data_IF_700363852955
#
_entry.id   IF_700363852955
#
_cell.length_a   1.000
_cell.length_b   1.000
_cell.length_c   1.000
_cell.angle_alpha   90.00
_cell.angle_beta   90.00
_cell.angle_gamma   90.00
#
_symmetry.space_group_name_H-M   'P 1'
#
loop_
_entity.id
_entity.type
_entity.pdbx_description
1 polymer ?
#
# COMPACT_ATOMS: atom_id res chain seq x y z
N UNK A 1 -35.72 46.33 -39.34
CA UNK A 1 -35.04 47.41 -39.14
C UNK A 1 -33.85 47.15 -37.91
N UNK A 2 -32.93 47.78 -37.18
CA UNK A 2 -31.92 48.52 -38.15
C UNK A 2 -30.69 47.75 -38.07
N UNK A 3 -30.05 48.78 -39.52
CA UNK A 3 -28.58 47.98 -39.48
C UNK A 3 -27.30 48.64 -38.76
N UNK A 4 -26.29 48.02 -38.46
CA UNK A 4 -24.75 48.84 -38.69
C UNK A 4 -24.01 47.94 -38.34
N UNK A 5 -22.87 47.33 -39.18
CA UNK A 5 -22.33 48.43 -40.23
C UNK A 5 -20.97 48.43 -38.80
N UNK A 6 -19.32 48.32 -38.95
CA UNK A 6 -18.66 48.50 -40.35
C UNK A 6 -17.31 48.85 -39.25
N UNK A 7 -16.41 47.75 -39.89
CA UNK A 7 -14.65 48.44 -40.19
C UNK A 7 -13.90 47.42 -40.09
N UNK A 8 -13.29 47.50 -41.73
CA UNK A 8 -11.91 47.06 -42.23
C UNK A 8 -11.19 47.60 -42.32
N UNK A 9 -10.06 47.24 -41.70
CA UNK A 9 -8.69 48.54 -41.93
C UNK A 9 -7.75 47.30 -42.77
N UNK A 10 -7.25 47.25 -43.93
CA UNK A 10 -5.93 47.14 -44.52
C UNK A 10 -4.91 48.64 -44.99
N UNK A 11 -3.96 47.91 -44.63
CA UNK A 11 -2.39 49.36 -44.88
C UNK A 11 -1.32 48.62 -44.82
N UNK A 12 -0.53 48.44 -46.29
CA UNK A 12 0.86 47.68 -46.66
C UNK A 12 1.64 48.71 -46.74
N UNK A 13 2.94 48.08 -46.53
CA UNK A 13 4.01 48.72 -47.66
C UNK A 13 5.12 49.64 -47.13
N UNK A 14 6.47 49.27 -48.10
CA UNK A 14 7.22 50.61 -48.42
C UNK A 14 8.40 50.00 -46.88
N UNK A 15 9.35 49.32 -47.37
CA UNK A 15 10.76 49.38 -48.62
C UNK A 15 11.50 50.16 -47.87
N UNK A 16 13.03 49.76 -47.72
CA UNK A 16 14.25 50.80 -48.08
C UNK A 16 15.50 49.57 -48.32
N UNK A 17 16.40 49.31 -49.32
CA UNK A 17 17.50 48.47 -49.20
C UNK A 17 18.84 49.24 -48.69
N UNK A 18 20.17 48.90 -48.41
CA UNK A 18 20.86 48.43 -49.81
C UNK A 18 21.86 47.82 -48.80
N UNK A 19 23.08 47.14 -49.82
CA UNK A 19 24.83 47.41 -49.07
C UNK A 19 25.52 45.70 -49.71
N UNK A 20 25.74 45.43 -50.70
CA UNK A 20 26.38 44.91 -51.63
C UNK A 20 28.21 45.08 -51.48
N UNK A 21 28.73 43.62 -51.08
CA UNK A 21 30.17 43.31 -51.51
C UNK A 21 30.65 42.27 -51.79
N UNK A 22 31.59 41.86 -53.21
CA UNK A 22 31.79 40.64 -53.58
C UNK A 22 33.13 41.06 -53.82
N UNK A 23 34.27 39.51 -53.88
CA UNK A 23 34.93 39.37 -54.87
C UNK A 23 35.40 38.12 -54.67
N UNK A 24 36.18 37.35 -55.58
CA UNK A 24 36.29 37.22 -57.01
C UNK A 24 36.44 35.51 -56.93
N UNK A 25 36.24 34.73 -58.34
CA UNK A 25 36.67 33.19 -58.59
C UNK A 25 38.37 33.45 -59.75
N UNK A 26 38.81 32.40 -59.23
CA UNK A 26 39.59 32.00 -60.62
C UNK A 26 39.24 30.43 -60.52
N UNK A 27 39.75 29.88 -61.59
CA UNK A 27 39.65 28.51 -62.72
C UNK A 27 40.51 27.37 -61.99
N UNK A 28 39.86 25.96 -62.19
CA UNK A 28 40.41 24.70 -62.13
C UNK A 28 39.65 23.84 -62.38
N UNK A 29 39.68 23.97 -63.87
CA UNK A 29 38.56 23.00 -64.24
C UNK A 29 39.98 21.34 -64.43
N UNK A 30 39.90 20.19 -64.21
CA UNK A 30 38.89 18.96 -64.75
C UNK A 30 39.17 17.46 -63.85
N UNK A 31 38.16 16.83 -64.58
CA UNK A 31 37.66 15.11 -64.59
C UNK A 31 36.88 14.93 -63.64
N UNK A 32 35.88 14.19 -64.29
CA UNK A 32 34.75 13.56 -63.92
C UNK A 32 35.24 12.22 -63.06
N UNK A 33 34.50 11.51 -62.36
CA UNK A 33 33.24 10.69 -62.95
C UNK A 33 32.43 10.66 -62.06
N UNK A 34 31.39 10.12 -62.76
CA UNK A 34 30.10 9.03 -62.47
C UNK A 34 29.28 8.76 -61.19
N UNK A 35 28.12 9.32 -61.44
CA UNK A 35 27.08 9.25 -60.47
C UNK A 35 26.91 8.05 -59.23
N UNK A 36 26.88 8.46 -57.92
CA UNK A 36 25.88 7.28 -57.53
C UNK A 36 24.66 7.92 -56.75
N UNK A 37 23.70 7.67 -57.15
CA UNK A 37 22.18 8.45 -56.63
C UNK A 37 21.84 7.51 -55.34
N UNK A 38 22.28 8.05 -53.81
CA UNK A 38 21.12 7.59 -52.59
C UNK A 38 21.73 8.00 -51.59
N UNK A 39 20.98 8.84 -51.23
CA UNK A 39 20.67 9.30 -49.68
C UNK A 39 20.02 10.61 -49.26
N UNK A 40 18.55 10.97 -49.96
CA UNK A 40 17.83 11.78 -48.87
C UNK A 40 17.02 10.62 -48.04
N UNK A 41 17.54 11.14 -47.03
CA UNK A 41 16.73 10.26 -45.99
C UNK A 41 16.37 11.12 -45.14
N UNK A 42 14.90 11.96 -45.48
CA UNK A 42 13.64 11.71 -44.70
C UNK A 42 14.47 12.70 -43.03
N UNK A 43 13.83 13.81 -42.75
CA UNK A 43 13.93 14.25 -42.00
C UNK A 43 12.61 13.32 -41.15
N UNK A 44 13.00 12.97 -39.91
CA UNK A 44 12.19 12.13 -39.05
C UNK A 44 11.51 12.80 -37.94
N UNK A 45 10.44 13.34 -37.97
CA UNK A 45 10.09 14.06 -37.29
C UNK A 45 9.37 13.21 -35.87
N UNK A 46 10.39 13.34 -35.27
CA UNK A 46 9.79 12.74 -33.63
C UNK A 46 8.70 13.35 -33.24
N UNK A 47 7.89 12.34 -33.08
CA UNK A 47 6.73 12.78 -32.42
C UNK A 47 6.53 12.47 -30.99
N UNK A 48 7.20 13.85 -30.44
CA UNK A 48 6.87 13.20 -29.42
C UNK A 48 5.66 13.25 -28.51
N UNK A 49 5.87 12.01 -27.84
CA UNK A 49 4.67 11.16 -26.81
C UNK A 49 4.43 12.21 -25.55
N UNK A 50 3.83 13.21 -26.00
CA UNK A 50 3.56 14.29 -24.38
C UNK A 50 3.30 13.00 -23.09
N UNK A 51 3.67 13.15 -22.13
CA UNK A 51 3.93 12.62 -20.61
C UNK A 51 2.49 12.97 -20.39
N UNK A 52 1.28 12.01 -20.41
CA UNK A 52 0.25 13.13 -19.54
C UNK A 52 0.79 13.02 -18.25
N UNK A 53 0.80 14.36 -17.38
CA UNK A 53 1.34 14.94 -16.03
C UNK A 53 -0.44 14.27 -15.44
N UNK A 54 -1.13 13.90 -15.50
CA UNK A 54 -2.34 13.76 -14.79
C UNK A 54 -1.90 11.86 -14.03
N UNK A 55 -2.24 12.36 -12.82
CA UNK A 55 -2.20 11.34 -11.64
C UNK A 55 -3.54 10.37 -12.14
N UNK A 56 -3.50 8.82 -12.06
CA UNK A 56 -4.96 8.12 -12.18
C UNK A 56 -4.86 7.60 -10.60
N UNK A 57 -6.25 6.97 -10.54
CA UNK A 57 -6.45 6.63 -9.17
C UNK A 57 -6.96 5.06 -9.90
N UNK A 58 -6.49 4.06 -9.21
CA UNK A 58 -7.43 2.74 -9.23
C UNK A 58 -7.87 2.09 -7.98
N UNK A 59 -8.93 1.54 -7.76
CA UNK A 59 -9.45 1.24 -6.14
C UNK A 59 -10.01 -0.11 -7.03
N UNK A 60 -9.51 -1.20 -6.57
CA UNK A 60 -10.24 -2.69 -6.88
C UNK A 60 -10.19 -2.98 -8.22
N UNK A 61 -9.30 -2.32 -8.63
CA UNK A 61 -9.12 -2.03 -10.33
C UNK A 61 -9.73 -1.71 -11.32
N UNK A 62 -10.53 -0.44 -10.41
CA UNK A 62 -11.39 0.33 -11.45
C UNK A 62 -11.50 1.53 -11.13
N UNK A 63 -11.29 2.75 -12.31
CA UNK A 63 -10.33 3.78 -12.13
C UNK A 63 -11.52 4.97 -11.92
N UNK A 64 -11.13 5.70 -10.96
CA UNK A 64 -12.08 6.94 -10.49
C UNK A 64 -11.93 8.03 -11.18
N UNK A 65 -13.42 8.68 -11.67
CA UNK A 65 -13.17 10.00 -12.17
C UNK A 65 -13.07 10.82 -12.14
N UNK A 66 -12.08 11.46 -11.06
CA UNK A 66 -11.55 12.47 -10.54
C UNK A 66 -10.50 11.78 -10.12
N UNK A 67 -8.94 12.80 -10.56
CA UNK A 67 -7.70 12.85 -10.65
C UNK A 67 -7.27 12.74 -9.19
N UNK A 68 -6.58 12.16 -8.34
CA UNK A 68 -5.32 12.15 -7.38
C UNK A 68 -4.60 13.67 -7.90
N UNK A 69 -3.97 14.75 -6.73
CA UNK A 69 -3.02 15.40 -6.89
C UNK A 69 -1.49 14.94 -6.18
N UNK A 70 -0.77 15.81 -5.42
CA UNK A 70 0.39 15.36 -5.04
C UNK A 70 0.73 16.54 -4.65
N UNK A 71 0.39 17.16 -3.51
CA UNK A 71 0.67 18.41 -2.72
C UNK A 71 1.83 17.94 -1.16
N UNK A 72 2.73 19.18 -1.85
CA UNK A 72 4.29 18.82 -0.63
C UNK A 72 4.59 17.38 -0.21
N UNK A 73 5.24 16.64 -1.63
CA UNK A 73 5.22 15.25 -1.23
C UNK A 73 3.95 13.85 -1.40
N UNK A 74 2.66 14.59 -0.62
CA UNK A 74 1.79 13.59 -0.02
C UNK A 74 0.84 13.51 -1.45
N UNK A 75 0.50 12.14 -1.44
CA UNK A 75 -0.67 12.31 -2.62
C UNK A 75 -2.02 12.12 -1.95
N UNK A 76 -2.79 12.84 -2.48
CA UNK A 76 -3.78 13.36 -2.24
C UNK A 76 -5.33 12.55 -2.89
N UNK A 77 -6.69 12.06 -2.78
CA UNK A 77 -7.20 11.48 -3.62
C UNK A 77 -8.46 12.15 -3.47
N UNK A 78 -9.33 12.17 -3.82
CA UNK A 78 -11.06 12.95 -3.94
C UNK A 78 -11.76 11.88 -2.95
N UNK A 79 -12.22 12.57 -2.15
CA UNK A 79 -12.89 11.49 -0.94
C UNK A 79 -14.02 10.70 -1.34
N UNK A 80 -14.92 11.17 -2.18
CA UNK A 80 -15.92 10.87 -2.87
C UNK A 80 -15.88 9.40 -3.56
N UNK A 81 -14.73 9.73 -4.51
CA UNK A 81 -14.84 9.08 -5.72
C UNK A 81 -13.79 7.83 -5.12
N UNK A 82 -13.27 7.87 -4.10
CA UNK A 82 -12.26 6.74 -3.52
C UNK A 82 -13.62 6.07 -2.72
N UNK A 83 -14.23 7.08 -1.92
CA UNK A 83 -15.18 6.35 -1.31
C UNK A 83 -16.32 5.33 -2.06
N UNK A 84 -16.86 5.63 -3.01
CA UNK A 84 -18.02 5.31 -3.74
C UNK A 84 -17.17 3.44 -4.34
N UNK A 85 -15.80 3.71 -5.01
CA UNK A 85 -15.94 2.49 -5.65
C UNK A 85 -15.30 1.56 -4.48
N UNK A 86 -15.05 1.85 -2.87
CA UNK A 86 -14.73 1.43 -1.78
C UNK A 86 -15.91 0.74 -1.13
N UNK A 87 -17.31 1.13 -1.70
CA UNK A 87 -18.27 0.78 -0.90
C UNK A 87 -18.58 1.43 0.32
N UNK A 88 -17.76 2.85 0.81
CA UNK A 88 -17.87 3.16 2.08
C UNK A 88 -18.58 4.56 1.78
N UNK A 89 -19.06 4.78 3.28
CA UNK A 89 -20.13 5.64 3.57
C UNK A 89 -19.09 7.33 3.90
N UNK A 90 -19.36 8.29 3.45
CA UNK A 90 -18.15 9.51 3.47
C UNK A 90 -19.40 10.27 3.82
N UNK A 91 -19.06 11.27 4.57
CA UNK A 91 -20.04 12.44 5.38
C UNK A 91 -18.92 13.82 5.44
N UNK A 92 -19.57 15.06 5.52
CA UNK A 92 -18.81 15.81 5.58
C UNK A 92 -19.64 16.59 6.78
N UNK A 93 -19.06 17.03 7.79
CA UNK A 93 -19.82 18.01 9.07
C UNK A 93 -19.16 19.46 8.51
N UNK A 94 -20.20 20.30 8.03
CA UNK A 94 -19.77 21.69 8.00
C UNK A 94 -18.83 22.49 9.45
N UNK A 95 -19.85 21.67 10.19
CA UNK A 95 -19.68 22.37 12.14
C UNK A 95 -18.37 22.37 12.58
N UNK A 96 -17.44 20.87 12.57
CA UNK A 96 -16.43 20.70 13.13
C UNK A 96 -15.62 20.24 11.95
N UNK A 97 -15.96 20.92 10.83
CA UNK A 97 -15.36 20.58 9.39
C UNK A 97 -14.55 19.03 9.43
N UNK A 98 -15.16 18.23 9.49
CA UNK A 98 -14.64 17.15 9.74
C UNK A 98 -15.39 16.32 8.83
N UNK A 99 -14.21 15.40 7.88
CA UNK A 99 -14.46 14.14 6.95
C UNK A 99 -14.28 12.62 7.88
N UNK A 100 -15.89 12.33 7.70
CA UNK A 100 -16.03 10.64 8.15
C UNK A 100 -15.58 9.98 7.19
N UNK A 101 -15.30 9.01 7.13
CA UNK A 101 -15.36 7.45 6.50
C UNK A 101 -15.60 6.27 6.84
N UNK A 102 -16.63 5.90 6.74
CA UNK A 102 -16.77 4.32 7.37
C UNK A 102 -17.70 2.89 6.62
N UNK A 103 -17.57 2.56 7.55
CA UNK A 103 -18.61 1.16 6.79
C UNK A 103 -20.16 0.68 7.33
N UNK A 104 -20.86 1.72 8.07
CA UNK A 104 -21.94 2.13 8.57
C UNK A 104 -21.76 3.50 8.44
N UNK A 105 -22.97 4.57 9.25
CA UNK A 105 -23.74 6.07 8.53
C UNK A 105 -23.42 6.11 9.94
N UNK A 106 -22.09 6.75 10.55
CA UNK A 106 -22.06 7.41 11.89
C UNK A 106 -23.20 8.46 12.12
N UNK A 107 -23.41 8.25 13.55
CA UNK A 107 -23.86 9.39 14.13
C UNK A 107 -23.05 10.68 14.18
N UNK A 108 -23.47 11.82 13.84
CA UNK A 108 -22.66 13.01 13.45
C UNK A 108 -22.90 14.44 15.11
N UNK A 109 -21.70 14.31 15.90
CA UNK A 109 -21.77 15.10 16.91
C UNK A 109 -20.33 15.25 17.28
N UNK A 110 -19.83 16.27 17.36
CA UNK A 110 -18.90 16.91 17.97
C UNK A 110 -18.43 18.71 17.82
N UNK A 111 -18.09 19.14 18.79
CA UNK A 111 -18.01 20.57 19.10
C UNK A 111 -17.20 21.35 17.78
N UNK A 112 -17.51 22.43 17.03
CA UNK A 112 -16.67 23.27 16.16
C UNK A 112 -15.50 23.63 16.02
N UNK A 113 -14.77 22.97 15.24
CA UNK A 113 -13.08 22.69 15.08
C UNK A 113 -13.12 23.84 13.99
N UNK A 114 -11.66 24.93 13.96
CA UNK A 114 -11.24 25.51 13.47
C UNK A 114 -10.51 24.92 12.01
N UNK A 115 -9.78 23.63 12.25
CA UNK A 115 -8.86 22.78 11.56
C UNK A 115 -9.99 21.65 11.11
N UNK A 116 -9.33 21.50 9.84
CA UNK A 116 -10.10 20.09 9.21
C UNK A 116 -9.71 18.67 9.48
N UNK A 117 -10.31 17.99 9.61
CA UNK A 117 -10.08 16.84 10.32
C UNK A 117 -10.68 15.54 8.92
N UNK A 118 -9.81 14.26 9.21
CA UNK A 118 -10.40 13.02 8.93
C UNK A 118 -10.39 12.06 9.76
N UNK A 119 -12.08 11.83 9.98
CA UNK A 119 -12.20 10.66 11.21
C UNK A 119 -12.60 8.94 10.18
N UNK A 120 -11.63 7.86 9.96
CA UNK A 120 -11.62 7.01 9.16
C UNK A 120 -12.16 5.85 10.58
N UNK A 121 -13.36 5.28 10.56
CA UNK A 121 -13.65 4.03 11.63
C UNK A 121 -13.78 4.45 12.84
N UNK A 122 -14.03 5.91 12.91
CA UNK A 122 -13.84 6.48 14.49
C UNK A 122 -12.59 6.85 14.70
N UNK A 123 -11.27 6.62 14.09
CA UNK A 123 -10.21 6.75 14.58
C UNK A 123 -9.42 8.26 13.76
N UNK A 124 -8.57 9.31 14.36
CA UNK A 124 -8.16 10.27 13.40
C UNK A 124 -6.92 10.15 12.38
N UNK A 125 -7.18 10.74 11.50
CA UNK A 125 -5.55 10.29 10.67
C UNK A 125 -4.95 11.19 10.78
N UNK A 126 -3.44 11.41 10.72
CA UNK A 126 -2.25 11.77 11.15
C UNK A 126 -1.75 12.87 10.15
N UNK A 127 -2.66 12.90 9.39
CA UNK A 127 -2.22 13.30 7.92
C UNK A 127 -3.62 14.58 7.93
N UNK A 128 -4.07 15.78 7.55
CA UNK A 128 -5.43 16.28 7.36
C UNK A 128 -5.54 16.30 6.33
N UNK A 129 -6.97 16.02 6.09
CA UNK A 129 -7.31 16.75 4.28
C UNK A 129 -7.09 18.02 3.85
N UNK A 130 -7.47 18.07 2.63
CA UNK A 130 -7.17 19.20 2.38
C UNK A 130 -8.59 20.15 1.27
N UNK A 131 -9.13 21.01 1.06
CA UNK A 131 -10.24 21.45 0.07
C UNK A 131 -9.38 21.83 -1.32
N UNK A 132 -9.80 21.38 -2.06
CA UNK A 132 -9.12 22.53 -3.05
C UNK A 132 -10.38 22.05 -4.05
N UNK A 133 -10.56 23.74 -4.76
CA UNK A 133 -11.41 23.92 -5.57
C UNK A 133 -13.00 23.51 -5.34
N UNK A 134 -13.43 23.44 -4.20
CA UNK A 134 -14.70 22.68 -3.50
C UNK A 134 -14.39 21.04 -3.72
N UNK A 135 -13.21 20.75 -3.64
CA UNK A 135 -13.27 19.04 -3.35
C UNK A 135 -12.08 18.64 -2.17
N UNK A 136 -13.01 18.24 -1.40
CA UNK A 136 -12.27 17.28 0.06
C UNK A 136 -11.49 16.17 -1.06
N UNK A 137 -9.88 16.13 -0.69
CA UNK A 137 -9.16 15.68 -0.52
C UNK A 137 -8.24 14.88 0.44
N UNK A 138 -8.31 13.64 0.78
CA UNK A 138 -7.68 12.84 1.44
C UNK A 138 -6.37 12.40 1.42
N UNK A 139 -5.20 12.20 2.39
CA UNK A 139 -3.86 11.79 2.13
C UNK A 139 -3.93 10.30 2.19
N UNK A 140 -3.84 9.66 0.70
CA UNK A 140 -4.88 8.42 0.40
C UNK A 140 -3.54 7.56 1.64
N UNK A 141 -1.96 7.42 2.25
CA UNK A 141 -1.60 6.41 2.98
C UNK A 141 -2.52 6.25 4.42
N UNK A 142 -3.02 7.65 5.12
CA UNK A 142 -2.96 7.94 6.13
C UNK A 142 -4.29 7.30 6.28
N UNK A 143 -5.56 7.60 5.07
CA UNK A 143 -6.78 6.83 5.00
C UNK A 143 -6.96 5.31 4.88
N UNK A 144 -5.76 4.73 3.61
CA UNK A 144 -5.99 3.43 3.63
C UNK A 144 -5.10 2.48 4.69
N UNK A 145 -4.42 3.05 5.59
CA UNK A 145 -3.87 2.42 6.97
C UNK A 145 -5.34 2.15 8.01
N UNK A 146 -6.03 3.17 8.30
CA UNK A 146 -7.10 3.11 8.53
C UNK A 146 -8.27 2.02 8.34
N UNK A 147 -8.19 2.08 7.16
CA UNK A 147 -9.13 1.34 6.10
C UNK A 147 -8.71 0.09 5.73
N UNK A 148 -7.68 -0.28 6.41
CA UNK A 148 -7.03 -1.68 6.03
C UNK A 148 -6.75 -1.83 4.60
N UNK A 149 -6.98 -0.49 3.73
CA UNK A 149 -6.60 -1.44 2.60
C UNK A 149 -4.90 -1.12 2.27
N UNK A 150 -4.43 -1.57 0.86
CA UNK A 150 -3.12 -1.66 0.46
C UNK A 150 -3.25 -0.62 -0.16
N UNK A 151 -2.23 0.33 -0.24
CA UNK A 151 -2.01 1.62 -1.32
C UNK A 151 -0.34 1.33 -1.81
N UNK A 152 -0.45 1.37 -3.38
CA UNK A 152 0.81 1.57 -3.98
C UNK A 152 0.89 2.64 -5.27
N UNK A 153 2.30 3.09 -5.14
CA UNK A 153 2.46 4.28 -6.32
C UNK A 153 3.19 3.68 -7.63
N UNK A 154 2.47 4.12 -8.97
CA UNK A 154 3.40 3.11 -9.79
C UNK A 154 3.82 4.81 -10.39
N UNK A 155 5.32 4.91 -10.48
CA UNK A 155 6.09 6.20 -10.67
C UNK A 155 5.76 6.39 -12.74
N UNK A 156 5.90 5.51 -13.29
CA UNK A 156 6.62 5.19 -14.06
C UNK A 156 4.85 5.41 -15.36
N UNK A 157 3.85 5.56 -14.74
CA UNK A 157 2.40 5.89 -15.62
C UNK A 157 1.77 6.70 -14.76
N UNK A 158 2.28 7.36 -13.44
CA UNK A 158 1.98 7.86 -12.31
C UNK A 158 0.38 7.79 -11.74
N UNK A 159 0.11 6.44 -11.30
CA UNK A 159 -0.86 6.05 -10.93
C UNK A 159 -0.90 5.38 -9.48
N UNK A 160 -1.90 5.90 -8.67
CA UNK A 160 -2.24 4.88 -7.37
C UNK A 160 -3.26 4.22 -7.64
N UNK A 161 -3.03 3.28 -6.60
CA UNK A 161 -3.85 1.67 -6.83
C UNK A 161 -4.17 1.71 -5.40
N UNK A 162 -5.27 1.51 -4.70
CA UNK A 162 -5.82 1.35 -3.32
C UNK A 162 -6.90 -0.20 -3.57
N UNK A 163 -6.25 -1.19 -2.99
CA UNK A 163 -6.50 -2.52 -3.53
C UNK A 163 -6.85 -2.90 -1.58
N UNK A 164 -7.97 -4.17 -2.00
CA UNK A 164 -8.17 -4.88 -0.68
C UNK A 164 -7.33 -5.38 -0.06
N UNK A 165 -6.61 -5.01 1.22
CA UNK A 165 -5.60 -5.47 1.35
C UNK A 165 -6.04 -7.38 2.10
N UNK A 166 -5.28 -8.38 1.49
CA UNK A 166 -6.01 -9.66 1.29
C UNK A 166 -5.36 -10.26 2.70
N UNK A 167 -4.05 -9.75 3.16
CA UNK A 167 -3.32 -10.37 4.81
C UNK A 167 -2.87 -8.95 5.08
N UNK A 168 -2.07 -9.04 6.53
CA UNK A 168 -2.16 -7.53 7.27
C UNK A 168 -0.04 -8.00 7.24
N UNK A 169 0.08 -9.37 7.24
CA UNK A 169 1.59 -10.05 7.78
C UNK A 169 1.94 -11.09 6.50
N UNK A 170 3.00 -11.39 6.28
CA UNK A 170 3.51 -12.79 5.96
C UNK A 170 4.33 -13.54 6.82
N UNK A 171 4.41 -14.32 7.05
CA UNK A 171 4.97 -15.45 7.36
C UNK A 171 6.00 -16.91 6.60
N UNK A 172 6.87 -16.95 6.66
CA UNK A 172 8.00 -17.80 5.75
C UNK A 172 7.85 -19.03 7.04
N UNK A 173 7.30 -20.06 6.03
CA UNK A 173 7.27 -21.33 7.01
C UNK A 173 8.61 -22.06 7.14
N UNK A 174 9.33 -22.55 7.95
CA UNK A 174 10.79 -22.82 7.95
C UNK A 174 10.38 -24.94 7.77
N UNK A 175 10.37 -24.75 6.68
CA UNK A 175 10.24 -26.00 5.78
C UNK A 175 11.22 -26.98 5.96
N UNK A 176 12.50 -26.68 5.93
CA UNK A 176 13.57 -27.40 6.69
C UNK A 176 13.54 -28.32 7.69
N UNK A 177 12.84 -27.41 8.74
CA UNK A 177 12.82 -27.58 9.81
C UNK A 177 11.79 -28.87 10.17
N UNK A 178 10.46 -28.41 9.79
CA UNK A 178 9.22 -29.23 9.68
C UNK A 178 9.23 -29.78 7.82
N UNK A 179 10.03 -30.49 7.77
CA UNK A 179 9.57 -30.87 6.50
C UNK A 179 8.25 -31.75 6.12
N UNK A 180 7.68 -32.33 7.16
CA UNK A 180 6.52 -33.38 6.71
C UNK A 180 5.47 -32.13 7.17
N UNK A 181 5.08 -31.20 7.82
CA UNK A 181 4.10 -30.33 8.25
C UNK A 181 4.50 -29.64 6.78
N UNK A 182 5.20 -29.27 6.16
CA UNK A 182 5.60 -28.31 5.26
C UNK A 182 4.83 -29.18 4.18
N UNK A 183 5.39 -30.08 3.74
CA UNK A 183 4.66 -31.05 2.84
C UNK A 183 3.02 -30.78 2.91
N UNK A 184 2.81 -31.02 3.86
CA UNK A 184 0.82 -31.23 4.23
C UNK A 184 0.55 -29.64 3.97
N UNK A 185 0.75 -28.53 3.99
CA UNK A 185 0.49 -27.17 3.94
C UNK A 185 0.64 -27.15 2.11
N UNK A 186 1.80 -27.31 1.46
CA UNK A 186 1.83 -27.47 0.57
C UNK A 186 0.73 -28.09 -0.66
N UNK A 187 0.60 -29.26 0.01
CA UNK A 187 -0.32 -30.49 -0.62
C UNK A 187 -1.60 -29.32 -0.46
N UNK A 188 -2.07 -28.89 0.76
CA UNK A 188 -3.68 -28.25 0.88
C UNK A 188 -3.71 -27.17 -0.20
N UNK A 189 -2.49 -26.48 0.39
CA UNK A 189 -2.49 -25.19 -0.81
C UNK A 189 -2.61 -25.61 -2.67
N UNK A 190 -2.07 -26.69 -2.86
CA UNK A 190 -2.01 -27.40 -3.92
C UNK A 190 -3.49 -27.48 -4.61
N UNK A 191 -4.55 -28.18 -2.98
CA UNK A 191 -5.90 -28.63 -3.80
C UNK A 191 -6.66 -27.10 -3.24
N UNK A 192 -6.32 -26.27 -3.51
CA UNK A 192 -7.09 -24.91 -3.36
C UNK A 192 -7.50 -24.01 -1.24
N UNK A 193 -6.62 -24.80 -0.45
CA UNK A 193 -6.97 -24.20 0.64
C UNK A 193 -6.19 -22.95 0.66
N UNK A 194 -6.81 -21.98 1.65
CA UNK A 194 -6.14 -20.73 1.75
C UNK A 194 -4.94 -20.57 2.16
N UNK A 195 -3.97 -19.72 1.83
CA UNK A 195 -2.79 -19.22 2.45
C UNK A 195 -2.65 -18.63 3.40
N UNK A 196 -3.92 -17.97 3.89
CA UNK A 196 -4.37 -16.70 4.85
C UNK A 196 -4.71 -17.65 5.85
N UNK A 197 -4.40 -17.04 7.08
CA UNK A 197 -4.83 -17.24 8.28
C UNK A 197 -5.43 -16.41 9.01
N UNK A 198 -6.40 -16.17 9.09
CA UNK A 198 -7.18 -14.96 10.12
C UNK A 198 -7.45 -15.50 10.96
N UNK A 199 -6.42 -15.10 12.24
CA UNK A 199 -6.36 -15.37 13.54
C UNK A 199 -7.67 -15.55 14.36
N UNK A 200 -8.13 -16.78 14.56
CA UNK A 200 -9.27 -17.07 15.34
C UNK A 200 -9.13 -17.79 16.67
N UNK A 201 -8.35 -17.27 17.60
CA UNK A 201 -8.08 -18.34 19.14
C UNK A 201 -9.17 -19.17 19.78
N UNK A 202 -10.38 -18.02 19.26
CA UNK A 202 -11.51 -18.48 20.37
C UNK A 202 -12.43 -19.86 19.66
N UNK A 203 -12.58 -20.00 18.39
CA UNK A 203 -12.55 -21.16 17.46
C UNK A 203 -12.46 -22.43 17.25
N UNK A 204 -11.10 -22.26 17.68
CA UNK A 204 -9.98 -23.42 17.66
C UNK A 204 -10.23 -24.77 18.39
N UNK A 205 -10.90 -24.57 19.44
CA UNK A 205 -12.04 -26.25 19.70
C UNK A 205 -12.18 -26.48 18.88
N UNK A 206 -13.42 -25.90 18.41
CA UNK A 206 -14.67 -25.99 17.51
C UNK A 206 -14.37 -26.53 16.19
N UNK A 207 -13.13 -25.62 16.09
CA UNK A 207 -12.82 -26.07 14.42
C UNK A 207 -11.75 -27.32 14.44
N UNK A 208 -11.41 -27.70 15.22
CA UNK A 208 -10.07 -28.78 15.74
C UNK A 208 -11.32 -30.26 15.50
N UNK A 209 -12.73 -30.06 16.64
CA UNK A 209 -13.86 -31.02 16.66
C UNK A 209 -13.98 -31.27 15.43
N UNK A 210 -14.08 -30.14 14.42
CA UNK A 210 -14.92 -30.29 12.99
C UNK A 210 -13.99 -31.19 12.00
N UNK A 211 -12.76 -30.65 12.13
CA UNK A 211 -11.57 -31.11 11.02
C UNK A 211 -11.40 -32.82 11.08
N UNK A 212 -11.41 -32.98 12.47
CA UNK A 212 -10.67 -34.13 12.92
C UNK A 212 -12.13 -35.26 13.35
N UNK A 213 -12.89 -35.02 12.83
CA UNK A 213 -14.34 -35.72 13.33
C UNK A 213 -14.32 -36.89 12.03
N UNK A 214 -13.97 -37.83 13.01
CA UNK A 214 -14.25 -39.54 12.27
C UNK A 214 -13.18 -39.80 11.72
N UNK A 215 -11.56 -39.66 12.18
CA UNK A 215 -10.15 -39.32 11.84
C UNK A 215 -9.66 -40.38 13.00
N UNK A 216 -9.09 -41.36 12.80
CA UNK A 216 -8.42 -42.01 14.31
C UNK A 216 -7.12 -41.38 15.13
N UNK A 217 -7.06 -41.31 15.99
CA UNK A 217 -5.99 -41.76 16.06
C UNK A 217 -4.31 -42.67 15.78
N UNK A 218 -3.52 -42.09 15.55
CA UNK A 218 -2.41 -43.37 14.59
C UNK A 218 -1.59 -43.02 15.57
N UNK A 219 -0.66 -44.39 16.03
CA UNK A 219 0.44 -43.87 17.29
C UNK A 219 2.01 -43.18 16.35
N UNK A 220 2.52 -42.81 16.66
CA UNK A 220 3.45 -41.93 16.31
C UNK A 220 3.33 -40.76 15.43
N UNK A 221 2.17 -40.29 15.15
CA UNK A 221 1.64 -39.62 14.52
C UNK A 221 0.54 -38.43 14.89
N UNK A 222 0.70 -36.89 14.32
CA UNK A 222 -0.35 -36.02 15.00
C UNK A 222 -1.09 -35.76 13.92
N UNK A 223 -2.41 -35.62 14.22
CA UNK A 223 -3.24 -35.53 12.80
C UNK A 223 -2.85 -33.95 12.63
N UNK A 224 -2.27 -33.18 11.43
CA UNK A 224 -2.24 -32.27 11.52
C UNK A 224 -3.37 -31.21 10.11
N UNK A 225 -3.79 -30.16 10.80
CA UNK A 225 -5.17 -29.74 10.32
C UNK A 225 -4.42 -28.32 9.12
N UNK A 226 -4.81 -28.20 8.09
CA UNK A 226 -4.84 -27.12 7.10
C UNK A 226 -5.97 -26.74 6.50
N UNK A 227 -6.53 -25.61 6.73
CA UNK A 227 -5.93 -24.48 7.21
C UNK A 227 -6.11 -24.77 8.68
N UNK A 228 -5.23 -24.44 9.69
CA UNK A 228 -4.65 -24.56 11.28
C UNK A 228 -6.33 -24.44 11.83
N UNK A 229 -6.47 -24.83 12.83
CA UNK A 229 -8.01 -24.32 13.95
C UNK A 229 -7.80 -23.50 14.46
N UNK A 230 -7.11 -22.74 14.78
CA UNK A 230 -6.40 -21.26 14.99
C UNK A 230 -6.91 -20.15 14.11
N UNK A 231 -7.21 -20.67 12.77
CA UNK A 231 -7.88 -19.55 11.65
C UNK A 231 -9.38 -19.56 11.49
N UNK A 232 -9.82 -18.58 11.27
CA UNK A 232 -11.19 -18.57 10.97
C UNK A 232 -11.11 -19.54 9.36
N UNK A 233 -10.39 -20.38 8.77
CA UNK A 233 -10.51 -20.58 7.71
C UNK A 233 -10.58 -22.23 8.40
N UNK A 234 -9.95 -22.50 9.04
CA UNK A 234 -9.98 -23.89 9.98
C UNK A 234 -11.14 -24.23 9.90
N UNK A 235 -11.58 -25.89 10.19
CA UNK A 235 -12.76 -25.92 10.62
C UNK A 235 -13.17 -27.42 9.66
N UNK A 236 -14.84 -27.25 9.56
CA UNK A 236 -14.89 -28.18 8.74
C UNK A 236 -14.78 -27.94 7.72
N UNK A 237 -14.00 -28.91 6.65
CA UNK A 237 -13.39 -29.41 5.46
C UNK A 237 -11.94 -28.86 5.03
N UNK A 238 -11.16 -28.88 6.26
CA UNK A 238 -9.79 -27.82 6.68
C UNK A 238 -9.59 -29.63 6.25
N UNK A 239 -8.06 -30.03 5.28
CA UNK A 239 -6.82 -31.02 5.13
C UNK A 239 -6.38 -31.63 6.37
N UNK A 240 -7.09 -32.92 6.33
CA UNK A 240 -6.37 -33.74 7.64
C UNK A 240 -5.05 -34.54 6.90
N UNK A 241 -3.81 -34.59 7.13
CA UNK A 241 -2.61 -36.10 6.93
C UNK A 241 -2.31 -36.05 8.64
N UNK A 242 -1.67 -37.08 8.18
CA UNK A 242 -0.97 -38.13 9.83
C UNK A 242 0.64 -37.36 10.02
N UNK A 243 0.84 -36.39 10.44
CA UNK A 243 2.39 -35.96 10.10
C UNK A 243 3.17 -36.36 11.87
N UNK A 244 4.45 -37.11 11.36
CA UNK A 244 4.96 -37.36 12.49
C UNK A 244 5.37 -36.35 13.87
N UNK A 245 4.66 -36.90 15.15
CA UNK A 245 4.09 -36.55 15.75
C UNK A 245 5.61 -35.56 16.42
N UNK A 246 6.97 -35.62 16.51
CA UNK A 246 8.27 -34.60 16.38
C UNK A 246 8.12 -33.35 15.82
N UNK A 247 7.72 -33.46 14.08
CA UNK A 247 7.61 -32.48 13.30
C UNK A 247 6.76 -31.89 13.55
N UNK A 248 5.31 -32.38 13.64
CA UNK A 248 4.22 -31.69 14.18
C UNK A 248 4.06 -31.13 15.49
N UNK A 249 4.27 -31.28 16.44
CA UNK A 249 4.48 -30.16 17.78
C UNK A 249 5.49 -29.06 17.51
N UNK A 250 6.33 -29.67 16.77
CA UNK A 250 7.97 -28.65 16.39
C UNK A 250 7.33 -27.50 16.04
N UNK A 251 6.66 -27.57 14.56
CA UNK A 251 5.60 -26.93 14.18
C UNK A 251 4.76 -26.18 14.88
N UNK A 252 3.78 -26.50 15.37
CA UNK A 252 2.96 -25.97 16.10
C UNK A 252 3.69 -24.92 17.23
N UNK A 253 4.55 -25.37 17.73
CA UNK A 253 5.41 -24.61 19.20
C UNK A 253 6.15 -23.42 17.89
N UNK A 254 6.14 -23.63 16.59
CA UNK A 254 6.68 -22.37 16.11
C UNK A 254 5.95 -21.59 15.67
N UNK A 255 4.96 -22.08 15.02
CA UNK A 255 3.61 -21.51 14.61
C UNK A 255 2.99 -20.30 16.27
N UNK A 256 2.39 -21.04 17.12
CA UNK A 256 2.26 -20.91 18.35
C UNK A 256 2.88 -19.80 18.52
N UNK A 257 4.31 -19.38 18.74
CA UNK A 257 5.09 -18.52 19.44
C UNK A 257 5.53 -17.33 18.25
N UNK A 258 5.37 -17.86 16.52
CA UNK A 258 5.63 -16.40 15.80
C UNK A 258 4.13 -15.69 15.69
N UNK A 259 3.11 -16.67 16.49
CA UNK A 259 1.83 -15.80 15.89
C UNK A 259 1.15 -15.11 17.31
N UNK A 260 2.10 -15.43 18.60
CA UNK A 260 1.43 -15.11 19.73
C UNK A 260 1.33 -13.28 19.99
N UNK A 261 2.40 -12.46 19.12
CA UNK A 261 2.20 -11.31 19.27
C UNK A 261 0.76 -10.29 18.66
N UNK A 262 0.15 -11.13 17.86
CA UNK A 262 -0.65 -11.03 16.53
C UNK A 262 -2.25 -11.32 17.40
N UNK A 263 -3.08 -9.85 17.35
CA UNK A 263 -4.23 -9.88 17.90
C UNK A 263 -5.09 -10.92 17.30
N UNK A 264 -6.60 -11.54 17.47
CA UNK A 264 -7.53 -11.96 16.55
C UNK A 264 -7.97 -10.97 15.50
N UNK A 265 -8.06 -11.41 14.66
CA UNK A 265 -8.85 -10.58 13.22
C UNK A 265 -7.74 -10.00 12.44
N UNK A 266 -6.37 -10.85 12.85
CA UNK A 266 -5.02 -10.53 12.32
C UNK A 266 -4.90 -11.50 11.18
N UNK A 267 -5.07 -11.27 9.84
CA UNK A 267 -4.82 -11.99 8.60
C UNK A 267 -2.87 -11.97 8.25
N UNK A 268 -3.08 -13.38 8.30
CA UNK A 268 -1.41 -13.85 7.91
C UNK A 268 -1.38 -14.78 7.02
N UNK A 269 -0.61 -14.61 6.00
CA UNK A 269 -0.17 -15.02 4.61
C UNK A 269 0.65 -16.18 5.11
N UNK A 270 0.49 -17.58 4.93
CA UNK A 270 1.64 -18.33 5.26
C UNK A 270 2.37 -18.45 3.82
N UNK A 271 3.66 -18.29 4.01
CA UNK A 271 4.36 -19.11 2.41
C UNK A 271 5.63 -19.89 2.64
N UNK A 272 5.36 -20.91 2.19
CA UNK A 272 5.95 -22.24 2.31
C UNK A 272 6.76 -22.76 0.84
N UNK A 273 7.62 -21.76 0.18
CA UNK A 273 8.29 -21.99 -1.06
C UNK A 273 9.80 -22.18 -0.86
N UNK A 274 10.31 -23.47 -1.40
CA UNK A 274 11.56 -23.68 -1.08
C UNK A 274 13.02 -22.68 -1.58
N UNK A 275 12.23 -21.78 -1.82
CA UNK A 275 13.28 -20.31 -2.62
C UNK A 275 13.79 -19.26 -1.32
N UNK A 276 13.17 -19.88 -0.28
CA UNK A 276 14.16 -19.22 0.90
C UNK A 276 14.99 -20.11 1.73
N UNK A 277 15.60 -21.03 1.29
CA UNK A 277 16.50 -21.74 2.32
C UNK A 277 17.40 -20.75 2.33
N UNK A 278 17.06 -19.45 2.69
CA UNK A 278 18.19 -18.27 3.45
C UNK A 278 17.54 -19.03 4.92
N UNK A 279 18.24 -19.21 5.68
CA UNK A 279 17.35 -19.32 7.45
C UNK A 279 16.84 -18.45 7.62
N UNK A 280 16.00 -18.38 9.09
CA UNK A 280 16.36 -16.90 9.54
C UNK A 280 17.05 -16.01 8.99
N UNK A 281 16.72 -14.89 9.00
CA UNK A 281 17.99 -13.97 8.50
C UNK A 281 18.95 -14.23 9.60
N UNK A 282 20.34 -14.74 9.40
CA UNK A 282 21.54 -15.72 10.43
C UNK A 282 21.26 -14.52 11.57
N UNK A 283 21.22 -15.49 12.57
CA UNK A 283 20.85 -14.43 13.68
C UNK A 283 22.25 -14.55 13.80
N UNK A 284 22.40 -12.97 13.32
CA UNK A 284 23.82 -11.78 14.30
C UNK A 284 23.38 -12.24 14.98
N UNK A 285 24.96 -12.44 15.84
CA UNK A 285 25.49 -11.90 16.99
C UNK A 285 24.79 -10.35 16.80
N UNK A 286 24.00 -9.64 17.34
CA UNK A 286 23.60 -8.34 16.97
C UNK A 286 23.99 -7.83 16.41
N UNK A 287 24.44 -7.14 15.54
CA UNK A 287 24.94 -6.33 14.76
C UNK A 287 24.49 -5.22 15.58
N UNK A 288 25.52 -4.02 15.51
CA UNK A 288 25.53 -3.22 17.23
C UNK A 288 24.45 -2.31 16.75
N UNK A 289 23.36 -2.29 17.29
CA UNK A 289 21.89 -1.52 17.78
C UNK A 289 22.59 -1.16 16.88
N UNK A 290 21.90 -0.07 15.64
CA UNK A 290 22.03 0.68 15.08
C UNK A 290 22.10 1.75 15.82
N UNK A 291 22.81 2.75 16.71
CA UNK A 291 22.56 3.51 17.94
C UNK A 291 21.33 3.94 17.84
N UNK A 292 20.32 3.18 18.87
CA UNK A 292 19.07 3.93 19.16
C UNK A 292 19.38 5.39 19.53
N UNK A 293 19.90 6.38 18.24
CA UNK A 293 20.14 7.72 18.78
C UNK A 293 19.66 8.07 19.99
N UNK A 294 19.87 8.11 21.24
CA UNK A 294 19.06 8.00 22.57
C UNK A 294 17.84 8.10 21.83
N UNK A 295 16.27 7.17 21.14
CA UNK A 295 15.27 8.54 21.13
C UNK A 295 14.85 8.51 22.56
N UNK A 296 15.43 9.44 22.95
CA UNK A 296 14.63 9.71 24.24
C UNK A 296 13.45 11.26 24.08
N UNK A 297 12.32 10.84 24.66
CA UNK A 297 11.28 11.67 24.70
C UNK A 297 11.27 11.49 26.02
N UNK A 298 11.96 13.31 26.63
CA UNK A 298 11.22 14.01 27.95
C UNK A 298 10.22 13.63 28.49
N UNK A 299 9.10 13.46 27.74
CA UNK A 299 7.44 13.38 27.65
C UNK A 299 7.13 13.06 26.69
N UNK A 300 5.33 12.71 26.78
CA UNK A 300 4.77 12.37 25.65
C UNK A 300 4.34 13.13 24.97
N UNK A 301 4.34 14.73 25.30
CA UNK A 301 4.52 15.90 24.29
C UNK A 301 5.24 15.58 22.97
N UNK A 302 6.76 15.44 23.40
CA UNK A 302 7.77 15.28 22.67
C UNK A 302 7.54 13.90 21.43
N UNK A 303 6.64 12.91 22.45
CA UNK A 303 6.32 11.68 21.66
C UNK A 303 5.41 12.23 20.42
N UNK A 304 4.64 12.92 20.90
CA UNK A 304 3.53 13.30 20.16
C UNK A 304 3.85 14.07 18.89
N UNK A 305 4.50 15.32 19.15
CA UNK A 305 4.83 16.28 17.93
C UNK A 305 5.81 15.85 16.99
N UNK A 306 6.81 14.12 17.20
CA UNK A 306 7.72 13.47 16.50
C UNK A 306 6.40 12.51 15.88
N UNK A 307 5.51 12.38 16.15
CA UNK A 307 4.48 11.57 15.53
C UNK A 307 5.15 10.54 15.66
N UNK A 308 5.18 9.82 16.81
CA UNK A 308 5.95 8.54 17.13
C UNK A 308 4.60 7.57 18.47
N UNK A 309 3.81 8.39 18.60
CA UNK A 309 2.67 8.15 19.76
C UNK A 309 1.83 7.69 19.71
N UNK A 310 1.11 6.17 19.61
CA UNK A 310 1.32 5.56 21.07
C UNK A 310 2.66 4.81 20.74
N UNK A 311 3.59 4.51 21.68
CA UNK A 311 4.98 3.51 22.02
C UNK A 311 4.31 2.83 22.60
N UNK A 312 5.12 1.08 21.77
CA UNK A 312 4.65 0.23 22.21
C UNK A 312 5.87 -0.20 23.44
N UNK A 313 5.67 -1.24 23.98
CA UNK A 313 6.99 -2.01 24.48
C UNK A 313 8.05 -2.73 23.72
N UNK A 314 8.91 -2.07 23.88
CA UNK A 314 10.07 -2.75 23.11
C UNK A 314 10.20 -1.84 21.44
N UNK A 315 9.65 -0.72 21.48
CA UNK A 315 10.05 0.55 20.21
C UNK A 315 10.83 1.57 20.75
N UNK A 316 11.77 2.25 19.39
CA UNK A 316 12.33 2.95 20.32
C UNK A 316 11.70 4.24 20.77
N UNK A 317 12.32 4.64 21.79
CA UNK A 317 11.89 5.85 22.16
C UNK A 317 10.88 5.07 23.79
N UNK A 318 10.23 4.27 23.47
CA UNK A 318 9.69 3.75 24.31
C UNK A 318 10.17 3.29 26.12
N UNK A 319 9.85 4.24 26.99
CA UNK A 319 10.05 4.21 28.97
C UNK A 319 9.36 3.91 29.25
N UNK A 320 9.03 3.39 30.41
CA UNK A 320 8.41 2.70 31.60
C UNK A 320 7.93 4.08 32.60
N UNK A 321 8.77 5.55 32.35
CA UNK A 321 8.58 7.05 32.64
C UNK A 321 7.21 7.41 31.57
N UNK A 322 7.04 6.96 30.61
CA UNK A 322 6.15 7.50 29.52
C UNK A 322 4.51 6.56 29.36
N UNK A 323 5.14 5.62 30.10
CA UNK A 323 3.69 4.48 30.59
C UNK A 323 3.01 4.36 31.80
N UNK A 324 2.50 5.22 31.90
CA UNK A 324 1.99 5.91 33.44
C UNK A 324 1.16 4.62 33.75
N UNK A 325 0.01 3.90 33.22
CA UNK A 325 -0.43 2.82 33.83
C UNK A 325 0.05 1.55 33.23
N UNK A 326 0.99 1.38 32.95
CA UNK A 326 2.66 0.36 32.65
C UNK A 326 1.97 -1.43 31.61
N UNK A 327 0.84 -0.72 31.30
CA UNK A 327 0.07 -1.63 30.31
C UNK A 327 1.10 -1.98 28.98
N UNK A 328 2.13 -1.58 28.91
CA UNK A 328 3.06 -1.87 27.84
C UNK A 328 2.26 -0.63 26.62
N UNK A 329 1.85 0.30 26.52
CA UNK A 329 1.47 1.23 25.82
C UNK A 329 1.79 3.01 26.09
N UNK A 330 3.05 3.40 25.92
CA UNK A 330 3.04 4.57 26.47
C UNK A 330 2.59 5.90 25.67
N UNK A 331 2.17 6.69 26.19
CA UNK A 331 1.92 8.38 25.61
C UNK A 331 0.57 7.82 24.68
N UNK A 332 -0.26 7.16 25.35
CA UNK A 332 -2.01 6.77 24.23
C UNK A 332 -3.06 7.75 24.27
N UNK A 333 -2.87 8.78 25.62
CA UNK A 333 -3.71 9.57 25.42
C UNK A 333 -2.90 11.25 25.57
#
# INVERSE_FOLDING_TARGET
MLKKMMLIVTVASIIAGCGSQSPKIEDGKQRSPVINKNSFNTQKTLKVKTVSTVIRLFVNGKQASVAPVIVSGVTYVPVRAAGELLNKYVSWDASSKTVYISDQKQQQAKAADKTIKLIVNGKQASVAPKILSGVTYIPVRAAGQLLYKYVTWDSKIRSVYINDRQHDRVIYFPESRYPETAAHIKSSLARGESPICTIDRLGADENREQSLSGIPVKSGYDRDEFPMAMCMEGGAGADVAYVKSSDNRGAGSWVGNELEIYPNGMRILFIVDGKTGVASPPTSEPAPKPNPGNVYYDNCTAVIAAGAAPLYKGQPGYSSNLDRDGDGVACEK
#
